data_IF_007704720217
#
_entry.id   IF_007704720217
#
_cell.length_a   1.000
_cell.length_b   1.000
_cell.length_c   1.000
_cell.angle_alpha   90.00
_cell.angle_beta   90.00
_cell.angle_gamma   90.00
#
_symmetry.space_group_name_H-M   'P 1'
#
loop_
_entity.id
_entity.type
_entity.pdbx_description
1 polymer ?
#
# COMPACT_ATOMS: atom_id res chain seq x y z
N UNK A 1 41.61 39.85 -7.20
CA UNK A 1 40.83 39.31 -6.71
C UNK A 1 39.65 38.84 -7.21
N UNK A 2 39.28 38.03 -7.54
CA UNK A 2 37.67 37.98 -8.46
C UNK A 2 36.89 36.91 -7.46
N UNK A 3 36.04 37.90 -6.43
CA UNK A 3 35.53 36.80 -5.85
C UNK A 3 33.86 36.06 -6.85
N UNK A 4 34.08 34.49 -6.85
CA UNK A 4 33.35 33.94 -7.59
C UNK A 4 31.96 33.45 -6.48
N UNK A 5 30.82 33.90 -6.91
CA UNK A 5 29.86 33.34 -6.04
C UNK A 5 29.18 32.32 -6.21
N UNK A 6 29.26 31.66 -5.99
CA UNK A 6 28.70 30.05 -6.36
C UNK A 6 27.30 30.28 -6.27
N UNK A 7 26.78 30.23 -7.17
CA UNK A 7 24.71 30.32 -6.28
C UNK A 7 24.73 28.57 -6.48
N UNK A 8 24.15 28.22 -5.42
CA UNK A 8 23.94 27.09 -5.23
C UNK A 8 22.14 27.50 -6.13
N UNK A 9 21.82 26.93 -6.95
CA UNK A 9 21.01 26.52 -7.50
C UNK A 9 20.11 25.10 -6.94
N UNK A 10 19.43 25.88 -6.00
CA UNK A 10 18.30 24.75 -4.93
C UNK A 10 17.83 24.24 -6.37
N UNK A 11 17.18 23.37 -6.93
CA UNK A 11 16.58 22.68 -7.91
C UNK A 11 15.51 22.37 -6.84
N UNK A 12 14.30 23.07 -6.13
CA UNK A 12 13.40 22.40 -5.57
C UNK A 12 12.43 21.81 -6.53
N UNK A 13 12.68 20.23 -6.40
CA UNK A 13 11.81 19.59 -7.43
C UNK A 13 10.54 19.70 -6.54
N UNK A 14 9.25 20.09 -7.59
CA UNK A 14 7.94 20.35 -7.51
C UNK A 14 7.35 19.10 -6.53
N UNK A 15 7.39 19.53 -4.86
CA UNK A 15 6.58 18.69 -4.18
C UNK A 15 5.07 19.06 -4.65
N UNK A 16 4.70 17.52 -4.92
CA UNK A 16 3.36 17.83 -5.64
C UNK A 16 2.57 18.40 -4.65
N UNK A 17 1.82 19.34 -5.28
CA UNK A 17 0.88 20.20 -4.73
C UNK A 17 -0.31 19.68 -3.90
N UNK A 18 -1.23 20.36 -3.03
CA UNK A 18 -2.30 19.56 -2.28
C UNK A 18 -3.23 19.24 -3.61
N UNK A 19 -3.20 20.42 -4.72
CA UNK A 19 -4.33 20.20 -5.77
C UNK A 19 -3.95 19.39 -6.45
N UNK A 20 -2.51 18.46 -6.72
CA UNK A 20 -2.42 17.33 -7.68
C UNK A 20 -2.25 16.80 -7.13
N UNK A 21 -2.30 16.97 -5.57
CA UNK A 21 -2.48 15.06 -4.91
C UNK A 21 -4.18 14.95 -5.17
N UNK A 22 -4.77 15.85 -4.95
CA UNK A 22 -6.50 15.34 -4.97
C UNK A 22 -7.06 15.20 -6.35
N UNK A 23 -6.26 15.83 -7.63
CA UNK A 23 -6.25 15.26 -8.74
C UNK A 23 -5.94 13.68 -8.82
N UNK A 24 -5.23 13.29 -9.05
CA UNK A 24 -4.41 11.70 -8.41
C UNK A 24 -5.62 10.50 -7.71
N UNK A 25 -6.09 11.40 -6.60
CA UNK A 25 -7.29 10.46 -5.95
C UNK A 25 -8.68 10.62 -6.57
N UNK A 26 -8.81 11.43 -7.38
CA UNK A 26 -9.85 11.52 -7.88
C UNK A 26 -9.96 10.93 -9.47
N UNK A 27 -8.47 10.40 -10.50
CA UNK A 27 -7.92 9.76 -11.09
C UNK A 27 -8.05 8.29 -10.69
N UNK A 28 -7.69 8.22 -9.57
CA UNK A 28 -8.02 6.74 -9.08
C UNK A 28 -9.12 5.89 -8.94
N UNK A 29 -10.24 7.09 -8.55
CA UNK A 29 -11.42 6.94 -8.45
C UNK A 29 -12.42 6.63 -9.60
N UNK A 30 -11.63 7.65 -10.74
CA UNK A 30 -11.98 7.20 -12.04
C UNK A 30 -11.83 6.26 -13.26
N UNK A 31 -13.14 5.21 -13.18
CA UNK A 31 -13.36 4.06 -14.42
C UNK A 31 -12.91 4.04 -15.15
N UNK A 32 -12.90 5.50 -16.21
CA UNK A 32 -13.16 5.64 -17.46
C UNK A 32 -11.46 6.04 -17.49
N UNK A 33 -10.54 5.94 -16.51
CA UNK A 33 -8.61 6.19 -16.56
C UNK A 33 -8.52 4.51 -16.65
N UNK A 34 -7.75 4.62 -17.84
CA UNK A 34 -7.08 3.32 -18.15
C UNK A 34 -5.71 3.06 -18.48
N UNK A 35 -4.92 4.22 -18.55
CA UNK A 35 -3.88 4.51 -19.13
C UNK A 35 -2.68 4.98 -18.16
N UNK A 36 -2.91 5.31 -16.87
CA UNK A 36 -2.72 5.78 -15.76
C UNK A 36 -2.42 4.74 -14.91
N UNK A 37 -0.52 4.19 -14.78
CA UNK A 37 -0.28 2.91 -13.44
C UNK A 37 -0.05 3.52 -12.36
N UNK A 38 -0.89 3.21 -11.64
CA UNK A 38 -0.66 3.51 -9.79
C UNK A 38 0.40 2.48 -9.24
N UNK A 39 1.95 3.23 -8.53
CA UNK A 39 2.76 2.50 -7.95
C UNK A 39 2.18 2.68 -6.45
N UNK A 40 2.35 1.49 -6.03
CA UNK A 40 2.06 1.34 -4.52
C UNK A 40 3.56 0.69 -4.00
N UNK A 41 4.19 1.57 -2.86
CA UNK A 41 5.17 1.65 -2.53
C UNK A 41 5.14 0.51 -1.59
N UNK A 42 5.60 -0.85 -1.59
CA UNK A 42 5.48 -2.15 -0.47
C UNK A 42 6.44 -1.77 0.90
N UNK A 43 6.27 -1.39 2.05
CA UNK A 43 6.33 -0.81 2.87
C UNK A 43 7.53 0.44 2.99
N UNK A 44 7.06 1.30 1.81
CA UNK A 44 8.03 2.00 1.02
C UNK A 44 9.24 1.90 0.65
N UNK A 45 10.44 2.96 0.71
CA UNK A 45 11.53 2.72 -0.61
C UNK A 45 12.82 1.80 0.79
N UNK A 46 12.33 0.82 1.16
CA UNK A 46 12.80 0.10 2.04
C UNK A 46 14.24 -0.56 1.87
N UNK A 47 14.29 -0.29 0.49
CA UNK A 47 16.15 -0.50 -0.49
C UNK A 47 17.21 0.46 0.51
N UNK A 48 16.57 2.10 0.49
CA UNK A 48 17.58 2.89 0.95
C UNK A 48 17.34 2.93 2.52
N UNK A 49 16.08 2.52 3.28
CA UNK A 49 15.97 3.03 4.37
C UNK A 49 15.04 1.48 5.24
N UNK A 50 15.01 1.31 6.55
CA UNK A 50 14.75 0.72 7.14
C UNK A 50 12.93 0.69 7.04
N UNK A 51 12.44 -0.89 6.19
CA UNK A 51 11.47 -0.83 5.86
C UNK A 51 10.09 -0.54 7.27
N UNK A 52 9.26 0.35 6.75
CA UNK A 52 7.98 0.73 7.74
C UNK A 52 8.57 2.17 8.65
N UNK A 53 9.28 2.89 7.70
CA UNK A 53 10.00 3.68 8.30
C UNK A 53 9.69 4.79 8.07
N UNK A 54 9.62 6.28 8.96
CA UNK A 54 9.50 7.71 8.30
C UNK A 54 10.15 7.84 6.92
N UNK A 55 11.84 7.57 6.89
CA UNK A 55 12.13 7.65 5.62
C UNK A 55 12.61 6.78 4.55
N UNK A 56 11.40 5.77 4.82
CA UNK A 56 11.42 4.97 3.84
C UNK A 56 9.71 5.52 2.89
N UNK A 57 9.08 6.13 3.93
CA UNK A 57 7.59 6.80 3.49
C UNK A 57 8.37 7.94 3.04
N UNK A 58 9.12 9.25 3.12
CA UNK A 58 9.91 10.18 2.65
C UNK A 58 10.24 10.14 0.96
N UNK A 59 11.11 9.14 1.37
CA UNK A 59 11.65 8.57 -0.25
C UNK A 59 10.47 7.81 -1.22
N UNK A 60 10.12 6.99 -0.60
CA UNK A 60 8.82 6.89 -1.54
C UNK A 60 7.70 8.18 -2.17
N UNK A 61 7.32 9.13 -1.17
CA UNK A 61 7.11 10.50 -2.03
C UNK A 61 8.09 11.21 -3.04
N UNK A 62 9.21 10.81 -2.55
CA UNK A 62 10.12 11.86 -3.19
C UNK A 62 10.91 11.69 -4.64
N UNK A 63 10.84 9.81 -4.53
CA UNK A 63 10.45 9.62 -6.23
C UNK A 63 9.06 9.49 -7.02
N UNK A 64 7.89 9.38 -6.22
CA UNK A 64 6.72 9.93 -6.71
C UNK A 64 5.79 8.51 -6.99
N UNK A 65 5.66 8.06 -6.03
CA UNK A 65 4.72 6.92 -5.80
C UNK A 65 3.52 7.20 -4.87
N UNK A 66 2.32 6.92 -5.64
CA UNK A 66 0.93 7.37 -5.44
C UNK A 66 0.33 6.90 -4.33
N UNK A 67 1.10 5.55 -3.62
CA UNK A 67 0.56 4.36 -2.81
C UNK A 67 1.34 4.39 -2.18
N UNK A 68 1.54 4.21 -0.51
CA UNK A 68 2.33 3.66 0.33
C UNK A 68 1.79 2.43 0.95
N UNK A 69 2.40 1.26 0.76
CA UNK A 69 1.78 0.23 1.47
C UNK A 69 2.74 0.58 3.57
N UNK A 70 1.23 0.12 4.10
CA UNK A 70 2.61 -0.14 5.31
C UNK A 70 1.40 -1.23 6.16
N UNK A 71 2.11 -2.05 7.25
CA UNK A 71 1.45 -2.53 7.99
C UNK A 71 1.15 -2.28 9.39
N UNK A 72 0.38 -2.33 10.13
CA UNK A 72 -0.65 -1.87 10.69
C UNK A 72 -0.69 -2.45 12.36
N UNK A 73 -0.32 -2.58 13.57
CA UNK A 73 -0.51 -2.62 14.61
C UNK A 73 -1.20 -2.59 15.58
N UNK A 74 -1.46 -2.91 16.95
CA UNK A 74 -1.91 -2.41 18.09
C UNK A 74 -1.30 -2.55 19.06
N UNK A 75 -0.11 -1.70 20.29
CA UNK A 75 0.16 -1.85 21.18
C UNK A 75 -0.87 -2.21 22.32
N UNK A 76 -0.42 -2.92 23.77
CA UNK A 76 -1.05 -3.03 24.80
C UNK A 76 -1.50 -1.80 25.20
N UNK A 77 -1.42 -0.51 24.61
CA UNK A 77 -2.05 0.39 25.31
C UNK A 77 -2.84 1.00 24.43
N UNK A 78 -3.43 0.33 23.26
CA UNK A 78 -4.24 0.95 22.17
C UNK A 78 -3.97 1.78 21.32
N UNK A 79 -2.74 1.63 21.22
CA UNK A 79 -1.98 2.79 20.36
C UNK A 79 -1.47 2.07 19.00
N UNK A 80 -1.63 2.69 18.04
CA UNK A 80 -1.78 2.26 16.67
C UNK A 80 0.38 2.63 16.40
N UNK A 81 1.14 1.25 15.77
CA UNK A 81 2.04 1.75 15.35
C UNK A 81 2.31 1.17 13.66
N UNK A 82 3.29 0.99 13.23
CA UNK A 82 3.68 1.06 11.88
C UNK A 82 4.89 -0.13 11.70
N UNK A 83 4.57 -1.07 11.95
CA UNK A 83 5.44 -2.69 11.44
C UNK A 83 4.92 -3.58 10.55
N UNK A 84 5.68 -4.69 10.41
CA UNK A 84 5.19 -5.83 9.70
C UNK A 84 4.96 -6.84 10.77
N UNK A 85 5.87 -7.09 11.30
CA UNK A 85 5.85 -8.38 12.06
C UNK A 85 5.08 -8.02 13.57
N UNK A 86 4.53 -9.62 14.23
CA UNK A 86 3.53 -9.28 15.59
C UNK A 86 4.77 -9.37 16.40
N UNK A 87 5.88 -9.65 16.44
CA UNK A 87 6.76 -8.81 17.01
C UNK A 87 7.71 -7.99 16.77
N UNK A 88 8.56 -7.24 17.87
CA UNK A 88 9.53 -6.27 17.71
C UNK A 88 11.02 -7.25 17.32
N UNK A 89 10.92 -8.07 17.46
CA UNK A 89 12.62 -8.69 17.13
C UNK A 89 13.31 -8.98 16.24
N UNK A 90 12.47 -8.71 14.68
CA UNK A 90 13.50 -9.24 13.51
C UNK A 90 13.99 -7.35 13.00
N UNK A 91 12.98 -6.27 13.27
CA UNK A 91 12.98 -5.22 12.66
C UNK A 91 13.51 -4.33 13.80
N UNK A 92 13.74 -4.42 15.12
CA UNK A 92 14.11 -3.49 15.87
C UNK A 92 15.49 -4.34 17.22
N UNK A 93 15.85 -3.68 17.76
CA UNK A 93 16.56 -4.16 19.40
C UNK A 93 16.03 -4.62 20.33
N UNK A 94 14.74 -4.35 20.02
CA UNK A 94 14.06 -5.34 21.21
C UNK A 94 13.44 -6.82 21.07
N UNK A 95 12.91 -7.09 21.76
CA UNK A 95 12.08 -8.67 21.66
C UNK A 95 10.92 -8.32 22.26
N UNK A 96 9.91 -9.38 21.64
CA UNK A 96 8.60 -9.46 22.03
C UNK A 96 7.40 -9.16 21.58
N UNK A 97 6.18 -9.94 21.99
CA UNK A 97 5.42 -9.43 21.19
C UNK A 97 4.62 -7.87 21.15
N UNK A 98 4.19 -7.35 20.04
CA UNK A 98 3.65 -5.70 20.30
C UNK A 98 2.37 -5.55 20.52
N UNK A 99 1.34 -6.65 20.88
CA UNK A 99 0.32 -6.34 22.12
C UNK A 99 0.36 -6.64 23.19
N UNK A 100 2.00 -6.80 23.46
CA UNK A 100 2.62 -7.07 24.87
C UNK A 100 2.83 -5.87 25.49
N UNK A 101 3.91 -4.86 24.69
CA UNK A 101 4.47 -3.96 24.70
C UNK A 101 3.46 -2.46 24.80
N UNK A 102 3.68 -1.60 25.49
CA UNK A 102 3.02 0.03 25.51
C UNK A 102 4.02 0.66 24.22
N UNK A 103 3.42 2.09 23.98
CA UNK A 103 3.77 2.48 22.79
C UNK A 103 5.14 2.91 23.61
N UNK A 104 5.37 3.48 25.17
CA UNK A 104 6.37 4.09 25.77
C UNK A 104 7.18 2.77 25.82
N UNK A 105 7.36 1.60 25.53
CA UNK A 105 8.71 0.80 25.59
C UNK A 105 8.99 0.78 24.49
N UNK A 106 7.98 0.80 23.07
CA UNK A 106 8.44 0.49 21.76
C UNK A 106 9.43 1.90 21.20
N UNK A 107 8.62 3.15 21.52
CA UNK A 107 9.57 4.64 21.60
C UNK A 107 10.90 4.23 21.52
N UNK A 108 11.13 3.43 22.44
CA UNK A 108 12.86 3.14 23.32
C UNK A 108 13.52 2.82 22.14
N UNK A 109 12.63 1.15 21.68
CA UNK A 109 13.49 1.19 20.38
C UNK A 109 14.32 1.74 19.51
N UNK A 110 15.00 0.83 18.71
CA UNK A 110 15.53 1.50 17.15
C UNK A 110 15.70 -0.08 16.36
N UNK A 111 15.03 0.71 14.83
CA UNK A 111 14.86 0.19 13.91
C UNK A 111 16.03 -0.22 13.20
N UNK A 112 16.29 -1.57 12.96
CA UNK A 112 17.16 -2.29 12.36
C UNK A 112 16.78 -2.14 10.58
N UNK A 113 17.90 -1.85 9.90
CA UNK A 113 18.07 -1.86 8.25
C UNK A 113 17.92 -3.02 7.59
N UNK A 114 17.54 -3.10 6.39
CA UNK A 114 17.37 -4.31 5.73
C UNK A 114 18.39 -5.51 5.77
N UNK A 115 19.76 -4.94 6.04
CA UNK A 115 21.26 -5.06 6.22
C UNK A 115 21.16 -6.46 7.76
N UNK A 116 20.12 -5.84 8.46
CA UNK A 116 20.43 -5.93 9.76
C UNK A 116 20.97 -4.95 10.78
N UNK A 117 21.80 -4.17 9.71
CA UNK A 117 22.52 -2.72 11.00
C UNK A 117 21.14 -1.93 11.76
N UNK A 118 22.13 -1.45 12.56
CA UNK A 118 20.87 -1.19 13.63
C UNK A 118 21.49 0.61 13.61
N UNK A 119 20.09 1.44 13.47
CA UNK A 119 20.07 2.81 12.99
C UNK A 119 19.57 3.40 14.00
N UNK A 120 19.20 4.58 14.98
CA UNK A 120 18.98 5.42 15.19
C UNK A 120 17.78 5.68 15.21
N UNK A 121 17.03 5.68 13.97
CA UNK A 121 15.71 5.56 13.73
C UNK A 121 14.59 4.72 14.45
N UNK A 122 13.24 5.32 15.03
CA UNK A 122 11.97 4.56 15.75
C UNK A 122 11.00 4.02 14.81
N UNK A 123 10.60 3.27 15.90
CA UNK A 123 8.91 2.57 15.23
C UNK A 123 8.05 3.75 15.19
N UNK A 124 8.20 4.19 13.92
CA UNK A 124 6.56 5.37 13.85
C UNK A 124 5.23 4.72 14.25
N UNK A 125 4.30 5.90 15.19
CA UNK A 125 2.96 5.99 14.95
C UNK A 125 2.65 6.20 13.98
N UNK A 126 1.00 5.38 13.21
CA UNK A 126 0.48 5.63 12.59
C UNK A 126 -0.14 7.51 12.29
N UNK A 127 -0.04 8.17 12.98
CA UNK A 127 -0.49 9.77 13.71
C UNK A 127 0.77 10.38 13.45
N UNK A 128 2.32 9.99 13.01
CA UNK A 128 3.29 10.50 12.38
C UNK A 128 3.66 9.97 11.00
N UNK A 129 2.98 8.59 10.43
CA UNK A 129 3.06 8.44 8.65
C UNK A 129 1.97 9.55 8.33
N UNK A 130 0.26 9.85 9.14
CA UNK A 130 -0.58 10.55 8.63
C UNK A 130 -0.06 11.98 8.06
N UNK A 131 0.59 12.71 9.60
CA UNK A 131 1.13 13.94 9.61
C UNK A 131 2.44 14.03 8.40
N UNK A 132 3.01 12.74 7.63
CA UNK A 132 4.11 13.33 6.38
C UNK A 132 3.23 12.78 4.96
N UNK A 133 2.31 11.91 4.99
CA UNK A 133 1.50 11.52 4.28
C UNK A 133 0.47 12.33 3.69
N UNK A 134 -0.34 13.54 4.27
CA UNK A 134 -1.04 13.92 4.49
C UNK A 134 -1.11 14.65 3.02
N UNK A 135 -2.15 14.55 1.69
CA UNK A 135 -1.62 15.54 0.64
C UNK A 135 -0.81 14.94 -0.04
N UNK A 136 -0.09 14.13 0.14
CA UNK A 136 1.04 14.02 -0.88
C UNK A 136 0.97 12.30 -1.15
N UNK A 137 0.78 11.59 -0.57
CA UNK A 137 0.53 10.21 -0.91
C UNK A 137 -0.54 9.31 -0.28
N UNK A 138 -1.28 8.53 -0.75
CA UNK A 138 -2.04 7.87 0.41
C UNK A 138 -1.45 6.50 1.03
N UNK A 139 -2.27 6.10 2.01
CA UNK A 139 -1.81 5.31 2.68
C UNK A 139 -2.75 3.51 2.19
N UNK A 140 -1.99 2.82 2.10
CA UNK A 140 -2.73 1.21 2.28
C UNK A 140 -2.25 0.82 3.36
N UNK A 141 -2.82 0.43 4.23
CA UNK A 141 -3.25 -0.18 5.35
C UNK A 141 -3.29 -1.27 5.43
N UNK A 142 -1.93 -2.14 5.25
CA UNK A 142 -2.37 -3.59 5.54
C UNK A 142 -2.18 -4.20 6.89
N UNK A 143 -2.56 -5.40 6.98
CA UNK A 143 -3.00 -5.96 8.25
C UNK A 143 -3.86 -5.66 9.39
N UNK A 144 -4.85 -4.70 8.71
CA UNK A 144 -5.73 -4.19 9.21
C UNK A 144 -6.58 -5.17 9.39
N UNK A 145 -6.95 -6.32 8.59
CA UNK A 145 -7.68 -6.82 8.90
C UNK A 145 -7.81 -8.34 10.01
N UNK A 146 -6.61 -8.37 10.55
CA UNK A 146 -6.00 -9.11 10.96
C UNK A 146 -6.71 -9.45 12.28
N UNK A 147 -7.32 -10.61 13.06
CA UNK A 147 -7.90 -10.32 14.52
C UNK A 147 -6.77 -10.54 15.96
N UNK A 148 -7.29 -9.93 16.32
CA UNK A 148 -6.66 -9.53 17.57
C UNK A 148 -6.77 -10.25 19.05
N UNK A 149 -5.79 -11.40 19.93
CA UNK A 149 -6.06 -11.99 20.26
C UNK A 149 -7.71 -11.78 21.32
N UNK A 150 -7.42 -10.35 22.15
CA UNK A 150 -8.34 -9.93 22.93
C UNK A 150 -9.49 -9.10 22.86
N UNK A 151 -9.55 -9.08 21.03
CA UNK A 151 -10.43 -7.86 20.29
C UNK A 151 -11.29 -8.49 19.64
N UNK A 152 -12.50 -8.38 19.33
CA UNK A 152 -13.70 -8.65 18.58
C UNK A 152 -13.06 -8.87 17.19
N UNK A 153 -13.74 -9.37 16.06
CA UNK A 153 -13.06 -9.14 15.14
C UNK A 153 -13.37 -7.96 14.05
N UNK A 154 -12.69 -7.36 13.64
CA UNK A 154 -12.48 -5.95 12.78
C UNK A 154 -12.29 -4.62 13.71
N UNK A 155 -11.94 -5.21 15.02
CA UNK A 155 -11.47 -4.07 15.49
C UNK A 155 -10.78 -2.98 15.88
N UNK A 156 -9.72 -3.35 14.77
CA UNK A 156 -8.41 -3.06 14.65
C UNK A 156 -8.73 -1.85 13.36
N UNK A 157 -10.02 -2.30 12.15
CA UNK A 157 -10.46 -1.64 10.93
C UNK A 157 -11.30 -0.35 12.23
N UNK A 158 -11.81 -0.80 13.07
CA UNK A 158 -12.90 0.45 13.75
C UNK A 158 -11.89 1.57 14.30
N UNK A 159 -10.83 1.04 14.81
CA UNK A 159 -9.89 2.12 15.08
C UNK A 159 -9.37 3.01 14.87
N UNK A 160 -8.23 2.54 13.07
CA UNK A 160 -8.33 3.19 12.09
C UNK A 160 -9.22 3.66 11.81
N UNK A 161 -10.53 3.11 11.45
CA UNK A 161 -11.56 4.70 10.91
C UNK A 161 -12.12 5.98 11.91
N UNK A 162 -11.67 5.63 13.16
CA UNK A 162 -11.25 7.23 14.53
C UNK A 162 -10.49 7.98 13.85
N UNK A 163 -9.02 7.28 13.61
CA UNK A 163 -7.85 7.33 13.33
C UNK A 163 -8.19 8.87 12.05
N UNK A 164 -8.65 7.68 11.20
CA UNK A 164 -8.53 8.41 9.99
C UNK A 164 -9.54 9.67 9.65
N UNK A 165 -10.64 9.54 10.38
CA UNK A 165 -11.60 10.48 9.77
C UNK A 165 -11.34 11.51 10.51
N UNK A 166 -11.08 11.80 11.90
CA UNK A 166 -10.01 12.35 12.75
C UNK A 166 -9.09 13.32 12.18
N UNK A 167 -8.18 12.88 11.20
CA UNK A 167 -7.04 13.39 10.61
C UNK A 167 -7.60 13.98 9.26
N UNK A 168 -8.99 13.63 8.48
CA UNK A 168 -9.48 13.53 7.38
C UNK A 168 -8.73 13.46 6.09
N UNK A 169 -8.24 12.26 6.31
CA UNK A 169 -7.82 11.20 5.22
C UNK A 169 -8.72 9.86 5.18
N UNK A 170 -9.52 9.71 5.38
CA UNK A 170 -10.92 8.45 5.32
C UNK A 170 -10.84 8.13 3.62
N UNK A 171 -11.15 8.65 2.89
CA UNK A 171 -11.65 8.77 1.65
C UNK A 171 -10.22 8.64 0.92
N UNK A 172 -9.21 9.03 1.20
CA UNK A 172 -7.67 8.66 0.07
C UNK A 172 -7.33 7.49 1.01
N UNK A 173 -7.52 6.57 2.15
CA UNK A 173 -6.84 5.63 2.20
C UNK A 173 -7.51 4.15 1.94
N UNK A 174 -6.61 2.94 1.45
CA UNK A 174 -6.75 2.23 1.01
C UNK A 174 -7.06 1.33 1.60
N UNK A 175 -7.73 0.02 1.60
CA UNK A 175 -7.93 -1.07 2.31
C UNK A 175 -8.49 -2.08 1.48
N UNK A 176 -7.03 -3.26 1.48
CA UNK A 176 -7.10 -4.51 0.78
C UNK A 176 -7.30 -5.46 1.86
N UNK A 177 -8.72 -6.15 1.84
CA UNK A 177 -9.03 -7.23 2.55
C UNK A 177 -9.44 -8.38 1.70
N UNK A 178 -9.67 -9.43 2.47
CA UNK A 178 -10.32 -10.81 1.56
C UNK A 178 -11.44 -11.25 3.01
N UNK A 179 -12.04 -10.10 3.07
CA UNK A 179 -13.54 -10.20 3.73
C UNK A 179 -14.48 -10.63 2.62
N UNK A 180 -15.33 -11.28 3.10
CA UNK A 180 -16.65 -11.16 2.46
C UNK A 180 -17.69 -9.51 2.56
N UNK A 181 -18.32 -9.23 1.06
CA UNK A 181 -19.16 -8.04 1.24
C UNK A 181 -19.38 -7.80 2.74
N UNK A 182 -20.56 -8.93 3.27
CA UNK A 182 -21.51 -9.02 4.68
C UNK A 182 -20.05 -8.68 5.53
N UNK A 183 -19.24 -9.09 5.96
CA UNK A 183 -18.11 -8.67 6.99
C UNK A 183 -17.67 -7.36 6.59
N UNK A 184 -17.45 -7.18 5.46
CA UNK A 184 -16.91 -5.63 5.31
C UNK A 184 -17.62 -4.68 5.53
N UNK A 185 -19.01 -4.83 5.32
CA UNK A 185 -20.16 -3.95 5.66
C UNK A 185 -20.66 -3.44 7.10
N UNK A 186 -20.57 -4.83 7.63
CA UNK A 186 -20.68 -5.09 9.09
C UNK A 186 -19.34 -3.97 10.17
N UNK A 187 -18.21 -4.29 9.41
CA UNK A 187 -17.52 -3.74 10.11
C UNK A 187 -16.88 -2.29 10.03
N UNK A 188 -17.11 -2.06 8.72
CA UNK A 188 -17.09 -0.57 7.84
C UNK A 188 -18.18 0.20 8.12
N UNK A 189 -19.58 -0.22 8.11
CA UNK A 189 -20.76 0.22 7.91
C UNK A 189 -20.95 1.34 6.97
N UNK A 190 -21.51 3.09 7.05
CA UNK A 190 -21.38 3.54 5.70
C UNK A 190 -19.82 4.34 5.51
N UNK A 191 -19.03 4.11 6.34
CA UNK A 191 -17.76 4.44 5.72
C UNK A 191 -17.08 3.28 4.96
N UNK A 192 -17.78 2.62 4.19
CA UNK A 192 -17.22 1.26 3.33
C UNK A 192 -17.00 1.73 1.92
N UNK A 193 -18.12 2.61 1.67
CA UNK A 193 -18.18 3.63 0.34
C UNK A 193 -17.17 4.61 0.42
N UNK A 194 -16.91 5.23 1.27
CA UNK A 194 -15.72 6.36 1.68
C UNK A 194 -14.53 6.10 1.37
N UNK A 195 -14.05 4.94 1.98
CA UNK A 195 -12.46 4.35 1.78
C UNK A 195 -12.44 4.09 0.29
N UNK A 196 -11.03 3.79 0.19
CA UNK A 196 -10.83 3.01 -1.16
C UNK A 196 -10.62 1.68 -0.54
N UNK A 197 -11.85 0.76 -1.06
CA UNK A 197 -12.06 -0.73 -0.15
C UNK A 197 -11.37 -1.44 -1.76
N UNK A 198 -10.29 -2.40 -1.59
CA UNK A 198 -10.07 -3.26 -2.64
C UNK A 198 -10.08 -5.24 -2.04
N UNK A 199 -11.37 -5.85 -2.90
CA UNK A 199 -11.62 -6.81 -2.07
C UNK A 199 -10.33 -7.82 -2.60
N UNK A 200 -9.66 -8.37 -1.67
CA UNK A 200 -8.38 -9.54 -2.53
C UNK A 200 -9.66 -10.47 -3.28
N UNK A 201 -9.15 -11.20 -4.27
CA UNK A 201 -9.41 -12.26 -5.31
C UNK A 201 -8.32 -13.14 -5.22
N UNK A 202 -8.49 -14.27 -4.95
CA UNK A 202 -6.77 -15.62 -4.31
C UNK A 202 -8.63 -16.95 -4.83
N UNK A 203 -7.96 -17.68 -5.10
CA UNK A 203 -8.03 -18.77 -5.51
C UNK A 203 -9.28 -19.56 -4.52
N UNK A 204 -8.10 -19.55 -2.95
CA UNK A 204 -8.68 -20.02 -2.02
C UNK A 204 -10.18 -19.40 -1.62
N UNK A 205 -10.48 -18.40 -2.03
CA UNK A 205 -11.84 -17.84 -1.53
C UNK A 205 -13.04 -18.62 -2.21
N UNK A 206 -13.83 -19.41 -1.29
CA UNK A 206 -14.93 -20.17 -1.73
C UNK A 206 -15.85 -19.11 -2.64
N UNK A 207 -16.40 -20.25 -3.34
CA UNK A 207 -17.72 -19.34 -4.75
C UNK A 207 -16.80 -17.69 -4.90
N UNK A 208 -15.55 -18.09 -5.61
CA UNK A 208 -15.14 -16.71 -6.00
C UNK A 208 -15.71 -16.12 -6.77
N UNK A 209 -16.10 -16.85 -8.23
CA UNK A 209 -17.37 -16.04 -8.95
C UNK A 209 -18.51 -15.10 -8.28
N UNK A 210 -19.45 -15.84 -7.61
CA UNK A 210 -20.16 -15.47 -6.88
C UNK A 210 -19.79 -14.33 -5.40
N UNK A 211 -18.60 -14.25 -5.59
CA UNK A 211 -17.88 -13.03 -4.69
C UNK A 211 -17.75 -11.60 -5.23
N UNK A 212 -16.91 -11.99 -6.60
CA UNK A 212 -16.87 -11.20 -7.32
C UNK A 212 -17.98 -10.32 -7.87
N UNK A 213 -18.56 -10.96 -8.07
CA UNK A 213 -20.23 -10.52 -8.76
C UNK A 213 -20.96 -9.58 -7.34
N UNK A 214 -20.63 -9.99 -5.95
CA UNK A 214 -21.60 -9.28 -5.42
C UNK A 214 -20.84 -8.59 -4.83
N UNK A 215 -19.32 -8.06 -5.14
CA UNK A 215 -18.60 -6.99 -4.43
C UNK A 215 -19.23 -6.10 -5.79
N UNK A 216 -19.15 -6.48 -6.77
CA UNK A 216 -19.53 -5.77 -8.29
C UNK A 216 -21.08 -4.88 -8.58
N UNK A 217 -21.84 -5.72 -7.88
CA UNK A 217 -22.94 -5.12 -7.70
C UNK A 217 -23.57 -4.47 -6.49
N UNK A 218 -22.71 -4.80 -5.42
CA UNK A 218 -23.64 -4.07 -4.51
C UNK A 218 -22.24 -2.93 -3.59
N UNK A 219 -21.17 -2.96 -4.17
CA UNK A 219 -19.90 -1.72 -3.85
C UNK A 219 -19.52 -1.03 -5.09
N UNK A 220 -19.24 -1.92 -6.05
CA UNK A 220 -18.49 -1.05 -7.52
C UNK A 220 -17.17 -0.53 -6.53
N UNK A 221 -16.60 -1.18 -6.11
CA UNK A 221 -14.80 -0.55 -5.70
C UNK A 221 -14.02 -0.33 -6.93
N UNK A 222 -13.18 0.28 -6.10
CA UNK A 222 -12.22 1.40 -6.98
C UNK A 222 -11.25 0.12 -7.62
N UNK A 223 -10.82 -1.26 -7.29
CA UNK A 223 -10.07 -1.90 -7.57
C UNK A 223 -10.45 -3.38 -6.70
N UNK A 224 -9.92 -4.41 -7.33
CA UNK A 224 -9.53 -5.87 -7.12
C UNK A 224 -8.04 -5.82 -6.89
N UNK A 225 -7.56 -6.43 -5.77
CA UNK A 225 -6.47 -6.70 -5.78
C UNK A 225 -6.14 -8.59 -6.09
N UNK A 226 -5.30 -8.74 -6.84
CA UNK A 226 -5.32 -10.39 -7.16
C UNK A 226 -4.16 -10.83 -6.91
N UNK A 227 -4.43 -12.08 -6.21
CA UNK A 227 -3.12 -12.88 -5.93
C UNK A 227 -3.55 -14.15 -7.12
N UNK A 228 -2.58 -14.53 -8.08
CA UNK A 228 -2.93 -15.40 -9.08
C UNK A 228 -1.88 -16.04 -9.01
N UNK A 229 -1.44 -17.36 -8.66
CA UNK A 229 -0.88 -18.46 -8.90
C UNK A 229 -0.23 -18.49 -10.02
N UNK A 230 -1.00 -18.79 -11.14
CA UNK A 230 -0.51 -18.92 -12.43
C UNK A 230 -1.78 -18.62 -13.46
N UNK A 231 -1.67 -18.73 -14.57
CA UNK A 231 -2.85 -18.21 -16.02
C UNK A 231 -3.69 -18.89 -15.89
N UNK A 232 -3.71 -19.85 -15.44
CA UNK A 232 -5.17 -20.86 -15.19
C UNK A 232 -5.59 -21.01 -13.89
N UNK A 233 -5.46 -20.16 -12.96
CA UNK A 233 -6.43 -20.01 -12.11
C UNK A 233 -7.69 -19.10 -11.75
N UNK A 234 -8.14 -19.99 -11.22
CA UNK A 234 -9.69 -18.96 -11.27
C UNK A 234 -9.33 -17.71 -10.89
N UNK A 235 -8.82 -17.07 -10.18
CA UNK A 235 -8.33 -15.88 -9.26
C UNK A 235 -8.21 -14.90 -11.31
N UNK A 236 -7.41 -14.97 -11.86
CA UNK A 236 -6.89 -14.45 -13.35
C UNK A 236 -7.92 -14.72 -14.16
N UNK A 237 -8.79 -15.90 -14.13
CA UNK A 237 -10.36 -15.63 -15.14
C UNK A 237 -10.96 -14.53 -14.65
N UNK A 238 -11.00 -13.95 -13.57
CA UNK A 238 -11.93 -13.21 -12.95
C UNK A 238 -11.49 -11.78 -13.98
N UNK A 239 -10.49 -11.70 -14.38
CA UNK A 239 -9.73 -10.40 -14.30
C UNK A 239 -10.67 -9.63 -15.59
N UNK A 240 -11.10 -10.32 -17.02
CA UNK A 240 -12.14 -9.68 -17.92
C UNK A 240 -13.20 -8.85 -17.09
N UNK A 241 -13.82 -9.80 -16.24
CA UNK A 241 -14.98 -9.33 -15.58
C UNK A 241 -14.87 -8.45 -14.86
N UNK A 242 -13.90 -8.29 -13.81
CA UNK A 242 -13.16 -6.71 -13.03
C UNK A 242 -12.91 -5.90 -13.84
N UNK A 243 -11.95 -5.76 -15.05
CA UNK A 243 -12.25 -4.43 -15.92
C UNK A 243 -12.97 -4.11 -16.79
N UNK A 244 -14.33 -4.69 -17.21
CA UNK A 244 -15.49 -4.61 -17.63
C UNK A 244 -16.50 -4.33 -17.18
N UNK A 245 -16.22 -4.20 -15.76
CA UNK A 245 -16.95 -3.45 -14.37
C UNK A 245 -16.64 -2.06 -14.36
N UNK A 246 -15.35 -2.18 -14.96
CA UNK A 246 -14.95 -0.14 -14.74
C UNK A 246 -14.17 -0.27 -13.50
N UNK A 247 -14.32 -1.91 -12.58
CA UNK A 247 -12.74 -1.59 -11.27
C UNK A 247 -11.43 -2.01 -12.14
N UNK A 248 -10.85 -1.06 -11.36
CA UNK A 248 -8.96 -1.57 -11.38
C UNK A 248 -8.57 -2.57 -11.22
N UNK A 249 -7.67 -3.46 -11.68
CA UNK A 249 -6.68 -4.64 -11.75
C UNK A 249 -5.67 -3.99 -10.89
N UNK A 250 -5.29 -4.59 -9.26
CA UNK A 250 -4.46 -4.30 -8.46
C UNK A 250 -3.78 -5.16 -8.31
N UNK A 251 -2.11 -5.44 -8.66
CA UNK A 251 -1.35 -6.80 -7.97
C UNK A 251 -0.15 -6.02 -7.51
N UNK A 252 0.02 -7.32 -6.31
CA UNK A 252 1.38 -7.36 -5.68
C UNK A 252 2.54 -7.82 -6.31
N UNK A 253 3.06 -7.12 -7.51
CA UNK A 253 4.26 -7.57 -7.84
C UNK A 253 5.47 -8.09 -7.07
N UNK A 254 5.59 -8.03 -5.71
CA UNK A 254 6.23 -8.06 -5.00
C UNK A 254 6.62 -9.65 -4.98
N UNK A 255 5.50 -10.33 -5.54
CA UNK A 255 5.90 -11.83 -4.91
C UNK A 255 5.00 -12.87 -6.45
N UNK A 256 6.49 -13.77 -6.29
CA UNK A 256 5.66 -14.17 -7.96
C UNK A 256 5.03 -15.46 -7.83
N UNK A 257 4.59 -15.80 -6.57
CA UNK A 257 3.17 -16.48 -6.73
C UNK A 257 2.14 -15.42 -6.92
N UNK A 258 1.94 -14.33 -6.58
CA UNK A 258 0.60 -13.44 -6.95
C UNK A 258 0.46 -12.60 -8.42
N UNK A 259 1.73 -13.27 -9.03
CA UNK A 259 1.70 -12.67 -10.53
C UNK A 259 1.99 -13.46 -11.65
N UNK A 260 1.65 -15.02 -11.39
CA UNK A 260 1.85 -16.07 -12.25
C UNK A 260 3.64 -15.86 -12.90
N UNK A 261 4.20 -15.42 -11.71
CA UNK A 261 6.11 -15.54 -11.90
C UNK A 261 6.09 -13.71 -12.98
N UNK A 262 5.34 -12.85 -12.54
CA UNK A 262 5.67 -11.93 -14.00
C UNK A 262 6.13 -10.71 -12.77
N UNK A 263 6.79 -11.24 -12.06
CA UNK A 263 7.87 -10.44 -10.44
C UNK A 263 8.20 -8.91 -10.48
N UNK A 264 8.62 -8.58 -9.41
CA UNK A 264 9.47 -7.46 -9.11
C UNK A 264 11.07 -8.07 -9.88
N UNK A 265 11.65 -9.26 -9.16
CA UNK A 265 12.34 -9.76 -10.11
C UNK A 265 12.71 -9.92 -11.10
N UNK A 266 11.63 -10.29 -12.13
CA UNK A 266 12.08 -10.42 -13.93
C UNK A 266 12.39 -9.15 -14.26
N UNK A 267 11.70 -8.39 -13.38
CA UNK A 267 11.44 -6.55 -13.77
C UNK A 267 12.75 -6.00 -13.52
N UNK A 268 13.64 -5.74 -12.70
CA UNK A 268 14.43 -5.21 -12.33
C UNK A 268 16.26 -5.94 -12.87
N UNK A 269 15.83 -7.42 -13.21
CA UNK A 269 16.87 -7.97 -13.99
C UNK A 269 17.04 -8.14 -15.87
N UNK A 270 16.64 -6.33 -15.90
CA UNK A 270 16.94 -6.05 -17.31
C UNK A 270 15.57 -6.54 -18.17
N UNK A 271 14.43 -7.28 -17.69
CA UNK A 271 13.51 -7.44 -18.40
C UNK A 271 12.41 -6.63 -17.88
N UNK A 272 11.88 -5.69 -17.66
CA UNK A 272 10.43 -5.16 -17.58
C UNK A 272 9.69 -5.51 -18.11
N UNK A 273 9.65 -5.40 -19.29
CA UNK A 273 8.39 -5.82 -20.25
C UNK A 273 8.16 -7.33 -19.90
N UNK A 274 9.13 -8.09 -19.42
CA UNK A 274 8.27 -9.70 -19.07
C UNK A 274 7.70 -9.44 -17.85
N UNK A 275 7.67 -8.51 -16.73
CA UNK A 275 7.65 -8.27 -15.60
C UNK A 275 6.69 -7.29 -15.98
N UNK A 276 6.79 -6.53 -15.38
CA UNK A 276 5.84 -5.24 -14.67
C UNK A 276 4.93 -4.76 -16.16
N UNK A 277 5.76 -4.55 -17.65
CA UNK A 277 4.87 -4.37 -18.45
C UNK A 277 4.01 -5.60 -19.36
N UNK A 278 4.21 -6.91 -18.95
CA UNK A 278 3.18 -8.03 -18.99
C UNK A 278 1.99 -7.32 -18.41
N UNK A 279 2.32 -7.51 -16.82
CA UNK A 279 1.44 -7.06 -15.79
C UNK A 279 0.73 -6.11 -16.58
N UNK A 280 1.29 -5.11 -16.98
CA UNK A 280 0.54 -3.58 -17.73
C UNK A 280 -0.33 -4.00 -18.80
N UNK A 281 -0.18 -4.76 -19.41
CA UNK A 281 -0.76 -5.36 -21.13
C UNK A 281 -1.89 -6.26 -20.69
N UNK A 282 -1.91 -6.63 -19.42
CA UNK A 282 -2.98 -7.57 -18.99
C UNK A 282 -4.65 -6.53 -18.48
N UNK A 283 -3.76 -5.46 -18.47
CA UNK A 283 -4.28 -4.76 -17.37
C UNK A 283 -4.73 -3.92 -16.55
N UNK A 284 -3.96 -4.73 -15.41
CA UNK A 284 -3.17 -3.92 -14.23
C UNK A 284 -2.70 -2.80 -14.40
N UNK A 285 -3.47 -2.11 -13.70
CA UNK A 285 -3.19 -0.44 -13.55
C UNK A 285 -2.75 -0.27 -12.06
N UNK A 286 -2.94 -0.94 -11.11
CA UNK A 286 -2.13 -0.90 -9.92
C UNK A 286 -1.38 -1.95 -9.60
N UNK A 287 0.12 -1.34 -9.36
CA UNK A 287 0.95 -2.29 -8.79
C UNK A 287 2.12 -2.25 -7.59
N UNK A 288 1.89 -2.47 -6.85
CA UNK A 288 2.46 -2.87 -5.44
C UNK A 288 4.16 -3.24 -6.11
N UNK A 289 5.13 -2.88 -5.28
CA UNK A 289 6.58 -2.98 -5.65
C UNK A 289 7.42 -2.89 -4.59
N UNK A 290 8.65 -3.52 -4.65
CA UNK A 290 9.62 -3.15 -3.73
C UNK A 290 10.83 -2.25 -4.29
N UNK A 291 10.66 -2.02 -5.80
CA UNK A 291 11.12 -1.38 -5.95
C UNK A 291 10.63 -0.12 -6.59
N UNK A 292 9.66 1.29 -6.05
CA UNK A 292 9.23 2.07 -6.22
C UNK A 292 9.78 2.89 -7.50
N UNK A 293 11.27 3.26 -7.50
CA UNK A 293 11.77 4.57 -8.04
C UNK A 293 12.26 3.50 -9.59
N UNK A 294 12.22 1.85 -9.50
CA UNK A 294 12.81 1.41 -11.01
C UNK A 294 11.04 1.24 -11.83
N UNK A 295 10.20 1.00 -11.06
CA UNK A 295 9.00 0.78 -11.85
C UNK A 295 8.69 2.10 -12.18
N UNK A 296 8.39 3.54 -11.58
CA UNK A 296 8.14 4.56 -11.37
C UNK A 296 9.10 5.34 -12.62
N UNK A 297 10.38 5.01 -13.19
CA UNK A 297 11.60 5.04 -14.24
C UNK A 297 10.85 4.28 -15.52
N UNK A 298 10.65 3.31 -15.18
CA UNK A 298 9.85 2.61 -16.22
C UNK A 298 8.66 3.14 -17.21
N UNK A 299 7.64 3.28 -16.01
CA UNK A 299 6.35 3.79 -16.42
C UNK A 299 6.31 5.37 -17.26
N UNK A 300 7.17 6.01 -16.19
CA UNK A 300 7.78 7.15 -17.48
C UNK A 300 8.26 7.03 -18.82
N UNK A 301 9.09 6.19 -19.32
CA UNK A 301 9.77 5.96 -20.62
C UNK A 301 8.26 5.27 -21.65
N UNK A 302 7.67 4.96 -20.77
CA UNK A 302 6.18 4.25 -21.53
C UNK A 302 5.20 5.25 -21.33
N UNK A 303 5.62 6.39 -20.72
CA UNK A 303 4.52 7.94 -20.78
C UNK A 303 2.99 7.47 -20.05
N UNK A 304 3.17 6.36 -18.94
CA UNK A 304 2.51 5.69 -18.26
C UNK A 304 2.19 6.31 -16.40
N UNK A 305 2.51 7.64 -16.25
CA UNK A 305 3.25 7.95 -15.06
C UNK A 305 3.31 9.26 -14.89
#
# INVERSE_FOLDING_TARGET
MKKIILALLLIALPATSFSQYKELINLLRDKSETDYVWVASHRGDWIYAPENSIPALEHAIYFGANIIETDVHLTKDGKIIIMHDHTVDRTTNGSGSICDLTLNEIEKLNLRNNFGMMTDLKVPTLEEYIKIAKGKISLYLDKAGYDLPSHSQGYLVKELLKVLKANGILEETVFVLDWSYEKAREVFGGDLEKVIYCPVIEDKIPNLNAYVDEYIEKLKPVAFQFRMASLDSETYKQLPKVLNSGSKAFVAATWEKHTANHSDLVSIFNRPAEGWGWLISQGFSILETNYPNDLIRYLKSENRH
#
